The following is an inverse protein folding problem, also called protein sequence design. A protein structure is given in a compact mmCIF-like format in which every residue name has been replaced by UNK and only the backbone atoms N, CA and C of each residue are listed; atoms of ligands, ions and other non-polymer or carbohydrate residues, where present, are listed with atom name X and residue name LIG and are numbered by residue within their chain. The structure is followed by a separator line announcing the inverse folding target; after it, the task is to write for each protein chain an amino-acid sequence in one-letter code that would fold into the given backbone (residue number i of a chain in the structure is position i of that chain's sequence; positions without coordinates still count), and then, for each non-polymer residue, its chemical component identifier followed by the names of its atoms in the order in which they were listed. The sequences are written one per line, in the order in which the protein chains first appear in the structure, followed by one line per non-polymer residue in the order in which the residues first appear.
data_IF_970341620241
#
_entry.id   IF_970341620241
#
_cell.length_a   1.000
_cell.length_b   1.000
_cell.length_c   1.000
_cell.angle_alpha   90.00
_cell.angle_beta   90.00
_cell.angle_gamma   90.00
#
_symmetry.space_group_name_H-M   'P 1'
#
loop_
_entity.id
_entity.type
_entity.pdbx_description
1 polymer ?
#
# COMPACT_ATOMS: atom_id res chain seq x y z
N UNK A 1 -17.45 -24.32 -0.61
CA UNK A 1 -17.99 -22.97 -0.58
C UNK A 1 -17.36 -21.60 -0.24
N UNK A 2 -16.97 -20.97 -0.30
CA UNK A 2 -16.38 -19.48 0.13
C UNK A 2 -17.59 -18.68 0.09
N UNK A 3 -17.79 -17.66 0.65
CA UNK A 3 -18.87 -16.63 0.36
C UNK A 3 -18.11 -15.46 0.64
N UNK A 4 -18.13 -14.33 -0.18
CA UNK A 4 -17.37 -13.54 0.32
C UNK A 4 -19.04 -12.93 0.41
N UNK A 5 -19.04 -11.84 1.92
CA UNK A 5 -20.19 -11.80 2.63
C UNK A 5 -20.25 -9.89 1.63
N UNK A 6 -20.84 -10.10 0.84
CA UNK A 6 -21.11 -8.10 0.81
C UNK A 6 -21.95 -7.99 1.86
N UNK A 7 -21.19 -7.64 3.20
CA UNK A 7 -22.49 -6.79 4.08
C UNK A 7 -22.12 -5.78 4.12
N UNK A 8 -22.86 -4.13 3.64
CA UNK A 8 -23.27 -3.22 3.96
C UNK A 8 -23.89 -3.55 5.08
N UNK A 9 -23.62 -3.65 6.22
CA UNK A 9 -24.12 -3.26 7.43
C UNK A 9 -24.53 -1.93 7.25
N UNK A 10 -25.20 -1.48 7.29
CA UNK A 10 -25.65 0.08 7.84
C UNK A 10 -26.66 -0.31 8.95
N UNK A 11 -26.66 -0.82 10.16
CA UNK A 11 -27.22 -0.87 11.41
C UNK A 11 -27.62 1.48 11.49
N UNK A 12 -28.51 1.61 10.27
CA UNK A 12 -29.16 2.87 10.49
C UNK A 12 -29.53 3.16 12.28
N UNK A 13 -29.01 3.18 13.16
CA UNK A 13 -29.63 3.33 14.10
C UNK A 13 -29.48 4.71 14.51
N UNK A 14 -30.99 5.10 14.57
CA UNK A 14 -30.89 6.90 14.47
C UNK A 14 -30.34 7.42 15.67
N UNK A 15 -29.03 7.38 15.81
CA UNK A 15 -28.38 8.14 16.81
C UNK A 15 -28.99 10.32 16.39
N UNK A 16 -29.65 10.35 17.53
CA UNK A 16 -29.99 11.75 17.80
C UNK A 16 -28.96 12.38 17.86
N UNK A 17 -28.88 13.53 16.82
CA UNK A 17 -27.45 14.30 17.60
C UNK A 17 -27.42 15.09 17.86
N UNK A 18 -27.41 15.39 19.05
CA UNK A 18 -27.20 16.42 20.67
C UNK A 18 -25.81 17.12 20.02
N UNK A 19 -26.30 18.44 19.66
CA UNK A 19 -24.92 19.22 19.75
C UNK A 19 -25.01 19.56 21.40
N UNK A 20 -23.66 19.45 21.59
CA UNK A 20 -22.78 19.72 22.44
C UNK A 20 -22.18 21.33 21.92
N UNK A 21 -22.74 22.57 22.66
CA UNK A 21 -21.77 23.86 22.72
C UNK A 21 -20.27 23.97 23.31
N UNK A 22 -19.52 24.67 22.03
CA UNK A 22 -18.64 25.04 22.16
C UNK A 22 -17.99 25.60 23.47
N UNK A 23 -17.12 25.22 24.65
CA UNK A 23 -16.56 25.52 25.52
C UNK A 23 -15.68 26.60 25.34
N UNK A 24 -15.64 27.49 25.29
CA UNK A 24 -14.21 28.65 25.54
C UNK A 24 -13.09 28.31 26.34
N UNK A 25 -12.06 27.83 25.98
CA UNK A 25 -10.81 27.48 27.21
C UNK A 25 -10.44 29.03 27.95
N UNK A 26 -10.56 29.16 28.96
CA UNK A 26 -10.03 29.98 29.95
C UNK A 26 -8.88 29.68 30.08
N UNK A 27 -7.63 30.73 30.18
CA UNK A 27 -6.37 30.17 30.36
C UNK A 27 -6.42 30.34 31.68
N UNK A 28 -5.38 29.51 32.99
CA UNK A 28 -4.78 29.85 33.86
C UNK A 28 -4.67 28.27 35.24
N UNK A 29 -3.81 28.22 34.81
CA UNK A 29 -2.57 28.16 36.12
C UNK A 29 -1.94 26.32 36.14
N UNK A 30 -1.14 26.55 37.22
CA UNK A 30 0.47 25.59 37.09
C UNK A 30 0.21 24.35 37.70
N UNK A 31 0.91 23.63 37.25
CA UNK A 31 0.78 21.96 38.42
C UNK A 31 1.82 21.73 39.60
N UNK A 32 1.08 20.99 40.32
CA UNK A 32 2.25 20.91 41.76
C UNK A 32 3.22 20.17 41.33
N UNK A 33 4.31 19.84 41.48
CA UNK A 33 5.26 19.04 41.52
C UNK A 33 5.17 17.97 42.18
N UNK A 34 5.38 16.39 42.22
CA UNK A 34 5.48 15.28 42.58
C UNK A 34 7.01 15.32 42.53
N UNK A 35 7.29 14.48 43.86
CA UNK A 35 8.56 14.24 44.54
C UNK A 35 8.83 12.90 43.99
N UNK A 36 10.40 12.84 43.51
CA UNK A 36 11.26 11.55 43.21
C UNK A 36 11.26 10.56 44.15
N UNK A 37 11.52 9.58 43.86
CA UNK A 37 12.20 8.03 44.62
C UNK A 37 13.11 7.51 43.43
N UNK A 38 14.32 6.91 43.58
CA UNK A 38 15.18 6.55 42.85
C UNK A 38 14.71 4.90 42.42
N UNK A 39 15.01 4.58 40.90
CA UNK A 39 15.23 2.97 40.47
C UNK A 39 16.39 2.71 40.79
N UNK A 40 16.16 0.95 40.79
CA UNK A 40 17.28 0.23 40.63
C UNK A 40 17.65 0.01 39.40
N UNK A 41 19.27 -0.19 39.06
CA UNK A 41 19.84 -0.66 37.72
C UNK A 41 20.10 -1.25 37.42
N UNK A 42 19.47 -2.11 36.35
CA UNK A 42 19.91 -3.65 35.72
C UNK A 42 18.88 -3.45 34.21
N UNK A 43 19.16 -2.83 33.40
CA UNK A 43 19.11 -3.29 31.90
C UNK A 43 19.66 -2.31 30.84
N UNK A 44 20.90 -2.59 30.35
CA UNK A 44 21.74 -2.07 29.48
C UNK A 44 20.85 -1.51 28.20
N UNK A 45 20.70 -0.24 28.17
CA UNK A 45 20.08 0.54 27.43
C UNK A 45 21.03 -0.01 25.84
N UNK A 46 20.88 -0.22 25.00
CA UNK A 46 21.21 -0.70 23.39
C UNK A 46 20.18 0.25 22.77
N UNK A 47 20.72 1.75 22.67
CA UNK A 47 19.98 2.67 21.88
C UNK A 47 20.15 2.16 20.52
N UNK A 48 19.12 2.03 19.58
CA UNK A 48 18.48 1.04 18.78
C UNK A 48 17.86 2.42 18.06
N UNK A 49 18.74 3.67 17.43
CA UNK A 49 17.92 4.51 16.50
C UNK A 49 17.05 3.85 15.04
N UNK A 50 16.35 4.17 15.71
CA UNK A 50 15.03 3.93 14.82
C UNK A 50 15.18 5.07 13.78
N UNK A 51 16.00 4.81 12.91
CA UNK A 51 15.96 5.60 11.31
C UNK A 51 14.57 5.69 10.63
N UNK A 52 13.68 6.10 10.75
CA UNK A 52 12.24 6.45 10.10
C UNK A 52 12.12 6.16 8.40
N UNK A 53 12.62 4.97 8.50
CA UNK A 53 12.10 4.59 6.95
C UNK A 53 10.79 5.26 6.57
N UNK A 54 10.64 5.74 6.04
CA UNK A 54 9.17 6.38 5.28
C UNK A 54 8.23 5.02 5.05
N UNK A 55 7.80 4.72 6.09
CA UNK A 55 6.16 3.92 5.79
C UNK A 55 5.25 4.94 6.54
N UNK A 56 5.28 5.82 5.90
CA UNK A 56 4.18 7.15 5.90
C UNK A 56 2.74 6.58 6.18
N UNK A 57 2.61 5.35 6.95
CA UNK A 57 1.70 5.05 7.26
C UNK A 57 1.50 5.88 8.88
N UNK A 58 0.65 7.37 8.19
CA UNK A 58 0.57 8.47 9.28
C UNK A 58 -0.52 7.86 10.30
N UNK A 59 -0.17 7.63 11.41
CA UNK A 59 -0.83 7.44 12.68
C UNK A 59 -0.98 8.65 13.21
N UNK A 60 -2.53 9.11 12.73
CA UNK A 60 -3.21 10.20 13.52
C UNK A 60 -3.97 9.53 14.61
N UNK A 61 -4.13 10.83 15.52
CA UNK A 61 -4.33 10.54 16.91
C UNK A 61 -6.09 9.51 16.84
N UNK A 62 -6.21 8.73 17.36
CA UNK A 62 -7.93 8.12 17.36
C UNK A 62 -8.55 9.50 18.29
N UNK A 63 -9.36 10.07 17.72
CA UNK A 63 -10.48 10.90 17.88
C UNK A 63 -11.82 9.45 17.81
N UNK A 64 -12.43 8.84 18.81
CA UNK A 64 -13.79 8.53 18.35
C UNK A 64 -14.38 8.98 17.48
N UNK A 65 -14.16 8.59 16.11
CA UNK A 65 -15.19 9.16 14.71
C UNK A 65 -16.02 7.54 14.90
N UNK A 66 -17.34 8.30 15.20
CA UNK A 66 -18.25 7.20 14.68
C UNK A 66 -18.75 7.26 13.42
N UNK A 67 -18.38 5.90 13.13
CA UNK A 67 -19.29 5.50 11.41
C UNK A 67 -19.33 6.01 10.41
N UNK A 68 -18.75 5.30 9.11
CA UNK A 68 -19.18 5.26 8.18
C UNK A 68 -18.10 5.57 6.90
N UNK A 69 -18.06 4.92 6.19
CA UNK A 69 -18.11 4.45 4.33
C UNK A 69 -17.49 4.85 3.26
N UNK A 70 -17.25 4.70 2.54
CA UNK A 70 -16.12 4.20 1.58
C UNK A 70 -16.07 4.72 0.00
N UNK A 71 -15.42 5.06 -0.86
CA UNK A 71 -15.49 6.42 -2.15
C UNK A 71 -15.46 5.71 -3.51
N UNK A 72 -15.37 6.34 -4.33
CA UNK A 72 -15.24 6.51 -5.52
C UNK A 72 -14.25 8.25 -5.59
N UNK A 73 -13.49 8.42 -6.10
CA UNK A 73 -11.74 9.46 -5.89
C UNK A 73 -12.06 9.74 -7.42
N UNK A 74 -11.74 11.47 -7.17
CA UNK A 74 -11.57 12.33 -7.88
C UNK A 74 -10.47 12.98 -7.73
N UNK A 75 -9.21 12.77 -8.19
CA UNK A 75 -7.90 12.98 -8.33
C UNK A 75 -7.92 14.76 -8.59
N UNK A 76 -7.86 15.62 -7.77
CA UNK A 76 -8.10 17.32 -8.42
C UNK A 76 -6.37 17.89 -8.79
N UNK A 77 -5.23 16.89 -8.83
CA UNK A 77 -3.99 17.17 -9.09
C UNK A 77 -3.74 16.46 -10.87
N UNK A 78 -3.92 17.37 -11.24
CA UNK A 78 -3.83 16.69 -13.09
C UNK A 78 -2.58 16.57 -13.18
N UNK A 79 -1.09 16.53 -12.42
CA UNK A 79 0.09 16.12 -12.84
C UNK A 79 0.34 14.95 -12.20
N UNK A 80 -0.07 14.52 -10.92
CA UNK A 80 0.13 12.77 -10.71
C UNK A 80 -1.02 11.62 -11.26
N UNK A 81 -2.28 11.91 -11.31
CA UNK A 81 -3.12 10.64 -12.02
C UNK A 81 -4.07 11.42 -13.19
N UNK A 82 -3.80 12.06 -14.13
CA UNK A 82 -4.19 11.85 -15.10
C UNK A 82 -6.19 11.77 -14.91
N UNK A 83 -6.43 12.67 -14.14
CA UNK A 83 -8.12 12.44 -14.36
C UNK A 83 -9.01 11.45 -13.85
N UNK A 84 -7.55 10.39 -13.90
CA UNK A 84 -8.84 9.34 -13.27
C UNK A 84 -9.35 8.92 -12.25
N UNK A 85 -10.69 8.45 -12.31
CA UNK A 85 -11.63 8.18 -11.34
C UNK A 85 -11.75 6.78 -10.65
N UNK A 86 -11.80 6.27 -9.73
CA UNK A 86 -11.64 4.56 -9.38
C UNK A 86 -12.70 4.31 -8.07
N UNK A 87 -13.32 3.43 -8.78
CA UNK A 87 -14.68 2.90 -8.23
C UNK A 87 -14.17 1.56 -7.56
N UNK A 88 -14.38 1.62 -5.91
CA UNK A 88 -14.10 0.35 -5.91
C UNK A 88 -15.34 0.03 -4.62
N UNK A 89 -15.57 -1.51 -4.90
CA UNK A 89 -16.86 -2.46 -3.80
C UNK A 89 -15.93 -2.59 -2.62
N UNK A 90 -16.89 -1.61 -1.37
CA UNK A 90 -16.56 -2.21 -0.31
C UNK A 90 -17.04 -2.98 0.45
N UNK A 91 -16.15 -4.30 0.76
CA UNK A 91 -16.86 -5.64 1.29
C UNK A 91 -16.44 -6.50 2.61
N UNK A 92 -16.65 -7.37 3.05
CA UNK A 92 -16.36 -8.13 3.99
C UNK A 92 -15.49 -9.42 3.47
N UNK A 93 -14.20 -9.52 3.62
CA UNK A 93 -13.33 -10.38 2.31
C UNK A 93 -13.19 -11.24 3.37
N UNK A 94 -13.61 -12.59 3.27
CA UNK A 94 -13.68 -13.96 3.77
C UNK A 94 -12.18 -14.32 4.71
N UNK A 95 -12.13 -14.63 6.00
CA UNK A 95 -10.92 -14.93 6.56
C UNK A 95 -10.16 -16.29 6.17
N UNK A 96 -11.20 -17.47 5.79
CA UNK A 96 -10.78 -18.23 5.60
C UNK A 96 -9.39 -18.23 3.51
N UNK A 97 -10.30 -17.54 3.03
CA UNK A 97 -10.28 -17.22 1.57
C UNK A 97 -8.21 -16.72 1.51
N UNK A 98 -8.25 -15.73 2.56
CA UNK A 98 -6.93 -15.20 3.04
C UNK A 98 -6.17 -16.60 3.10
N UNK A 99 -6.59 -17.18 4.15
CA UNK A 99 -5.65 -18.88 4.43
C UNK A 99 -5.37 -19.48 3.48
N UNK A 100 -6.24 -19.99 2.74
CA UNK A 100 -6.52 -20.87 1.76
C UNK A 100 -5.45 -20.12 0.70
N UNK A 101 -5.50 -19.31 0.27
CA UNK A 101 -4.76 -18.76 -0.18
C UNK A 101 -5.37 -18.24 -1.93
N UNK A 102 -7.07 -18.08 -1.97
CA UNK A 102 -7.58 -17.40 -2.77
C UNK A 102 -7.33 -15.96 -2.84
N UNK A 103 -7.16 -15.36 -1.71
CA UNK A 103 -6.88 -13.94 -1.58
C UNK A 103 -5.53 -14.19 -1.78
N UNK A 104 -4.62 -14.22 -2.88
CA UNK A 104 -3.32 -13.82 -3.46
C UNK A 104 -2.42 -12.72 -2.75
N UNK A 105 -1.50 -12.98 -2.23
CA UNK A 105 -0.39 -12.25 -1.80
C UNK A 105 0.66 -12.04 -3.33
N UNK A 106 1.64 -11.04 -3.22
CA UNK A 106 2.61 -10.69 -3.96
C UNK A 106 4.32 -10.46 -3.00
N UNK A 107 3.65 -10.19 -1.70
CA UNK A 107 4.55 -9.31 -0.90
C UNK A 107 4.99 -10.48 0.53
N UNK A 108 6.00 -10.66 1.35
CA UNK A 108 5.97 -11.56 2.43
C UNK A 108 5.38 -10.01 3.24
N UNK A 109 5.05 -10.53 4.96
CA UNK A 109 4.59 -9.41 5.65
C UNK A 109 5.82 -9.43 6.64
N UNK A 110 6.26 -8.87 7.43
CA UNK A 110 6.83 -8.56 8.62
C UNK A 110 6.57 -9.22 9.91
N UNK A 111 6.86 -9.77 10.47
CA UNK A 111 6.26 -10.34 12.18
C UNK A 111 5.93 -9.52 13.37
N UNK A 112 7.05 -8.89 13.33
CA UNK A 112 6.97 -7.53 14.23
C UNK A 112 5.67 -6.65 13.80
N UNK A 113 5.71 -6.15 12.34
CA UNK A 113 4.32 -5.58 11.97
C UNK A 113 3.07 -5.90 11.77
N UNK A 114 2.99 -7.14 11.69
CA UNK A 114 1.71 -8.23 11.69
C UNK A 114 1.04 -7.94 13.23
N UNK A 115 2.59 -8.09 14.07
CA UNK A 115 1.69 -8.52 15.72
C UNK A 115 0.94 -6.79 16.10
N UNK A 116 1.98 -5.90 15.50
CA UNK A 116 1.33 -4.57 16.18
C UNK A 116 -0.20 -4.32 15.12
N UNK A 117 -0.23 -4.64 13.84
CA UNK A 117 -1.38 -4.39 13.26
C UNK A 117 -2.40 -5.39 14.21
N UNK A 118 -2.11 -6.48 14.18
CA UNK A 118 -3.31 -7.45 15.36
C UNK A 118 -3.24 -6.81 16.21
N UNK A 119 -2.10 -6.71 17.24
CA UNK A 119 -2.70 -5.63 18.53
C UNK A 119 -3.93 -4.11 18.51
N UNK A 120 -3.39 -3.67 17.04
CA UNK A 120 -4.84 -2.52 16.99
C UNK A 120 -6.13 -3.12 17.12
N UNK A 121 -6.03 -4.03 15.87
CA UNK A 121 -7.62 -4.69 15.80
C UNK A 121 -8.41 -5.88 16.53
N UNK A 122 -7.24 -5.95 17.67
CA UNK A 122 -7.40 -6.68 18.98
C UNK A 122 -8.19 -5.51 19.99
N UNK A 123 -7.33 -4.47 20.17
CA UNK A 123 -8.00 -3.69 20.90
C UNK A 123 -9.18 -2.85 20.85
N UNK A 124 -9.36 -2.60 19.20
CA UNK A 124 -10.47 -1.56 18.56
C UNK A 124 -11.97 -2.67 18.42
N UNK A 125 -11.29 -4.17 18.63
CA UNK A 125 -12.47 -5.05 18.43
C UNK A 125 -12.91 -5.01 16.80
N UNK A 126 -12.44 -3.90 15.96
CA UNK A 126 -12.71 -3.34 14.75
C UNK A 126 -11.68 -3.74 13.42
N UNK A 127 -11.95 -3.60 12.07
CA UNK A 127 -11.14 -3.08 11.40
C UNK A 127 -11.25 -1.64 11.31
N UNK A 128 -10.15 -0.56 11.06
CA UNK A 128 -10.53 0.92 11.23
C UNK A 128 -10.22 1.20 9.68
N UNK A 129 -8.97 0.01 8.91
CA UNK A 129 -8.59 0.31 7.99
C UNK A 129 -8.81 -0.72 7.13
N UNK A 130 -9.33 -0.24 5.70
CA UNK A 130 -9.88 -0.86 5.13
C UNK A 130 -8.38 -1.50 3.88
N UNK A 131 -8.24 -2.84 3.84
CA UNK A 131 -7.36 -3.57 3.10
C UNK A 131 -7.92 -3.20 1.51
N UNK A 132 -6.67 -2.94 0.22
CA UNK A 132 -6.66 -2.79 -0.84
C UNK A 132 -6.87 -4.19 -2.16
N UNK A 133 -7.81 -4.31 -2.77
CA UNK A 133 -7.38 -5.68 -3.53
C UNK A 133 -7.93 -4.78 -4.83
N UNK A 134 -7.30 -5.75 -5.72
CA UNK A 134 -7.79 -6.18 -7.68
C UNK A 134 -8.47 -7.31 -7.47
N UNK A 135 -9.94 -7.29 -8.21
CA UNK A 135 -9.87 -8.26 -9.14
C UNK A 135 -9.88 -7.90 -10.73
N UNK A 136 -10.10 -9.00 -11.12
CA UNK A 136 -9.96 -9.57 -12.71
C UNK A 136 -11.00 -8.43 -13.33
N UNK A 137 -11.25 -7.54 -14.67
CA UNK A 137 -12.09 -6.93 -15.07
C UNK A 137 -13.77 -7.60 -15.31
N UNK A 138 -14.62 -6.80 -14.60
CA UNK A 138 -15.88 -7.53 -14.70
C UNK A 138 -16.93 -6.73 -15.39
N UNK A 139 -17.65 -6.61 -16.42
CA UNK A 139 -18.52 -5.76 -16.50
C UNK A 139 -19.90 -5.67 -15.81
N UNK A 140 -19.95 -6.93 -15.59
CA UNK A 140 -21.54 -7.46 -14.52
C UNK A 140 -21.32 -6.61 -12.92
N UNK A 141 -20.28 -6.38 -12.71
CA UNK A 141 -19.62 -5.37 -11.53
C UNK A 141 -20.02 -3.80 -11.69
N UNK A 142 -18.99 -3.32 -13.16
CA UNK A 142 -19.39 -2.32 -13.24
C UNK A 142 -20.86 -1.79 -13.72
N UNK A 143 -21.23 -2.58 -14.06
CA UNK A 143 -23.09 -2.03 -14.17
C UNK A 143 -23.90 -2.27 -13.18
N UNK A 144 -23.40 -2.69 -11.96
CA UNK A 144 -23.81 -2.41 -10.31
C UNK A 144 -23.17 -1.13 -10.06
N UNK A 145 -22.33 -1.26 -10.02
CA UNK A 145 -21.93 0.26 -10.15
C UNK A 145 -22.15 1.66 -10.48
N UNK A 146 -22.06 1.64 -11.92
CA UNK A 146 -22.93 2.39 -12.24
C UNK A 146 -24.07 2.75 -12.07
N UNK A 147 -24.84 1.95 -11.43
CA UNK A 147 -26.29 2.10 -11.10
C UNK A 147 -26.40 3.31 -10.15
N UNK A 148 -25.30 2.89 -8.85
CA UNK A 148 -25.49 3.51 -7.80
C UNK A 148 -24.68 4.88 -7.55
N UNK A 149 -23.67 5.64 -8.87
CA UNK A 149 -22.97 6.29 -8.78
C UNK A 149 -23.83 7.75 -9.46
N UNK A 150 -24.43 7.44 -10.36
CA UNK A 150 -25.51 8.56 -10.39
C UNK A 150 -26.66 8.87 -9.28
N UNK A 151 -26.66 8.31 -8.25
CA UNK A 151 -27.80 8.60 -7.38
C UNK A 151 -26.53 9.76 -6.17
N UNK A 152 -27.58 10.06 -4.85
CA UNK A 152 -27.25 11.18 -3.90
C UNK A 152 -26.48 10.10 -3.37
N UNK A 153 -24.74 10.59 -3.12
CA UNK A 153 -24.15 9.92 -2.39
C UNK A 153 -24.39 10.41 -0.89
N UNK A 154 -23.69 9.66 0.21
CA UNK A 154 -23.74 9.63 1.42
C UNK A 154 -22.69 10.58 2.23
N UNK A 155 -21.83 10.52 1.16
CA UNK A 155 -20.39 11.36 1.83
C UNK A 155 -19.85 11.51 0.16
N UNK A 156 -19.87 12.95 -0.11
CA UNK A 156 -19.15 13.93 -1.31
C UNK A 156 -17.88 14.62 -0.77
N UNK A 157 -16.53 14.49 -0.76
CA UNK A 157 -15.75 15.79 -0.26
C UNK A 157 -14.53 15.48 -0.70
N UNK A 158 -13.38 16.49 -0.59
CA UNK A 158 -12.47 16.56 -1.22
C UNK A 158 -11.47 16.70 0.29
N UNK A 159 -10.37 15.71 0.37
CA UNK A 159 -9.56 15.40 2.13
C UNK A 159 -8.98 16.97 1.79
N UNK A 160 -8.65 17.92 2.77
CA UNK A 160 -7.30 18.47 3.15
C UNK A 160 -6.03 17.94 3.40
N UNK A 161 -5.46 18.92 2.57
CA UNK A 161 -3.99 18.26 2.20
C UNK A 161 -3.36 17.77 0.68
N UNK A 162 -4.19 16.61 0.65
CA UNK A 162 -3.60 15.69 -0.81
C UNK A 162 -4.95 16.31 -1.99
N UNK A 163 -5.94 16.75 -1.38
CA UNK A 163 -6.58 17.07 -2.40
C UNK A 163 -7.49 16.17 -3.65
N UNK A 164 -7.37 14.72 -2.57
CA UNK A 164 -8.29 13.98 -3.23
C UNK A 164 -9.80 13.90 -3.18
N UNK A 165 -10.44 14.02 -4.00
CA UNK A 165 -12.02 13.74 -3.71
C UNK A 165 -12.56 12.21 -3.04
N UNK A 166 -13.38 11.94 -2.24
CA UNK A 166 -13.94 10.60 -1.71
C UNK A 166 -15.43 11.10 -1.88
N UNK A 167 -16.16 10.01 -2.85
CA UNK A 167 -17.47 9.93 -2.67
C UNK A 167 -17.79 8.46 -2.25
N UNK A 168 -19.16 8.17 -1.84
CA UNK A 168 -19.43 7.36 -1.31
C UNK A 168 -21.09 7.26 -1.56
N UNK A 169 -21.46 5.91 -1.84
CA UNK A 169 -22.91 5.59 -2.21
C UNK A 169 -23.36 4.17 -1.46
N UNK A 170 -24.22 3.98 -1.04
CA UNK A 170 -24.82 2.98 -0.28
C UNK A 170 -25.46 1.82 -1.69
N UNK A 171 -24.87 0.50 -1.03
CA UNK A 171 -25.90 -0.08 -2.13
C UNK A 171 -27.28 -0.84 -1.28
N UNK A 172 -27.96 -0.90 -1.05
CA UNK A 172 -28.86 -1.32 -0.53
C UNK A 172 -30.05 -2.35 -1.31
N UNK A 173 -30.04 -2.83 -2.19
CA UNK A 173 -31.38 -3.77 -3.01
C UNK A 173 -30.31 -4.90 -2.66
N UNK A 174 -31.00 -5.37 -2.20
CA UNK A 174 -30.70 -6.91 -1.90
C UNK A 174 -30.14 -7.99 -3.37
N UNK A 175 -30.94 -7.65 -4.26
CA UNK A 175 -31.00 -8.24 -5.70
C UNK A 175 -29.42 -8.02 -6.48
N UNK A 176 -29.07 -6.39 -5.68
CA UNK A 176 -27.90 -5.97 -6.75
C UNK A 176 -26.53 -6.99 -5.43
N UNK A 177 -27.18 -6.61 -3.98
CA UNK A 177 -25.69 -7.64 -3.22
C UNK A 177 -25.85 -9.00 -3.81
N UNK A 178 -26.76 -9.41 -4.36
CA UNK A 178 -26.84 -11.34 -4.71
C UNK A 178 -25.96 -11.29 -5.82
N UNK A 179 -26.26 -10.05 -7.18
CA UNK A 179 -25.48 -10.42 -8.04
C UNK A 179 -24.50 -9.80 -7.88
N UNK A 180 -23.72 -8.60 -6.82
CA UNK A 180 -21.85 -8.73 -6.63
C UNK A 180 -21.70 -10.19 -6.04
N UNK A 181 -22.63 -10.77 -5.08
CA UNK A 181 -21.75 -11.62 -4.46
C UNK A 181 -21.61 -13.35 -5.45
N UNK A 182 -22.66 -13.18 -5.99
CA UNK A 182 -22.37 -14.13 -7.75
C UNK A 182 -21.64 -13.88 -8.28
N UNK A 183 -20.98 -12.61 -8.65
CA UNK A 183 -20.13 -12.02 -10.10
C UNK A 183 -18.80 -12.97 -9.03
N UNK A 184 -18.66 -11.88 -7.58
CA UNK A 184 -17.36 -12.62 -7.14
C UNK A 184 -17.05 -14.03 -6.74
N UNK A 185 -17.65 -15.03 -6.35
CA UNK A 185 -18.05 -16.43 -6.34
C UNK A 185 -17.79 -17.05 -7.79
N UNK A 186 -17.41 -16.22 -8.77
CA UNK A 186 -17.37 -16.77 -10.05
C UNK A 186 -15.28 -16.71 -10.77
N UNK A 187 -14.90 -15.34 -9.43
CA UNK A 187 -13.72 -15.34 -9.62
C UNK A 187 -12.42 -15.97 -9.08
N UNK A 188 -11.50 -16.66 -9.74
CA UNK A 188 -10.78 -17.45 -9.07
C UNK A 188 -9.79 -17.17 -7.72
N UNK A 189 -9.93 -15.73 -7.98
CA UNK A 189 -8.61 -15.35 -6.79
C UNK A 189 -9.05 -13.78 -7.04
N UNK A 190 -8.94 -13.20 -5.85
CA UNK A 190 -8.25 -11.77 -5.53
C UNK A 190 -7.08 -11.51 -5.07
N UNK A 191 -6.33 -10.24 -5.46
CA UNK A 191 -5.25 -9.90 -5.46
C UNK A 191 -5.10 -8.80 -4.38
N UNK A 192 -4.21 -8.67 -3.30
CA UNK A 192 -3.56 -8.32 -2.19
C UNK A 192 -2.94 -7.12 -2.92
N UNK A 193 -3.56 -5.55 -3.68
CA UNK A 193 -2.86 -4.91 -4.37
C UNK A 193 -2.09 -3.54 -2.94
N UNK A 194 -2.48 -3.42 -1.79
CA UNK A 194 -2.09 -2.73 -0.72
C UNK A 194 -2.07 -2.97 0.35
N UNK A 195 -1.71 -3.30 1.29
CA UNK A 195 -2.60 -3.52 3.11
C UNK A 195 -1.86 -5.07 3.23
N UNK A 196 -0.54 -5.92 2.76
CA UNK A 196 -0.19 -6.76 3.25
C UNK A 196 -0.26 -7.40 4.61
N UNK A 197 -0.02 -6.20 5.62
CA UNK A 197 0.29 -6.68 6.95
C UNK A 197 -1.36 -6.57 7.62
N UNK A 198 -1.64 -5.05 6.98
CA UNK A 198 -3.25 -5.47 7.33
C UNK A 198 -4.26 -6.37 7.00
N UNK A 199 -4.04 -6.74 6.36
CA UNK A 199 -4.93 -8.81 5.41
C UNK A 199 -4.14 -9.27 6.35
N UNK A 200 -3.02 -9.46 6.92
CA UNK A 200 -2.50 -10.84 7.55
C UNK A 200 -2.74 -10.51 8.85
N UNK A 201 -3.00 -9.26 9.29
CA UNK A 201 -3.58 -9.41 10.85
C UNK A 201 -4.98 -9.31 11.26
N UNK A 202 -5.86 -8.72 9.97
CA UNK A 202 -7.14 -8.89 10.23
C UNK A 202 -7.89 -10.37 9.56
N UNK A 203 -7.10 -11.44 9.19
CA UNK A 203 -7.16 -12.83 9.37
C UNK A 203 -6.88 -13.33 10.13
N UNK A 204 -5.22 -13.40 10.77
CA UNK A 204 -5.36 -13.94 11.76
C UNK A 204 -6.13 -13.69 13.31
N UNK A 205 -6.20 -12.57 13.38
CA UNK A 205 -7.02 -12.06 14.68
C UNK A 205 -8.72 -12.92 14.20
N UNK A 206 -8.92 -12.59 13.07
CA UNK A 206 -10.41 -13.21 12.86
C UNK A 206 -10.20 -15.09 13.19
N UNK A 207 -9.56 -15.62 12.85
CA UNK A 207 -9.13 -16.69 13.12
C UNK A 207 -8.89 -17.35 14.76
N UNK A 208 -8.52 -16.34 15.45
CA UNK A 208 -7.90 -16.46 16.95
C UNK A 208 -9.34 -16.27 17.40
N UNK A 209 -10.23 -15.23 16.62
CA UNK A 209 -11.35 -15.12 17.58
C UNK A 209 -13.05 -15.80 17.46
N UNK A 210 -12.30 -17.28 16.18
CA UNK A 210 -13.22 -18.20 15.59
C UNK A 210 -12.71 -19.32 16.43
N UNK A 211 -11.18 -19.74 17.27
CA UNK A 211 -10.59 -20.73 18.08
C UNK A 211 -11.23 -20.18 19.37
N UNK A 212 -11.57 -19.28 19.74
CA UNK A 212 -11.88 -18.83 21.52
C UNK A 212 -13.51 -19.39 21.35
N UNK A 213 -14.40 -18.84 20.14
CA UNK A 213 -15.31 -18.88 20.61
C UNK A 213 -16.37 -20.25 20.18
N UNK A 214 -16.67 -20.87 21.30
CA UNK A 214 -16.91 -22.72 21.39
C UNK A 214 -18.37 -22.41 20.73
N UNK A 215 -19.10 -21.36 20.42
CA UNK A 215 -20.42 -21.54 19.82
C UNK A 215 -19.85 -20.81 18.10
N UNK A 216 -18.92 -21.10 17.86
CA UNK A 216 -18.88 -20.76 16.60
C UNK A 216 -19.13 -21.11 15.15
N UNK A 217 -19.95 -20.46 14.17
CA UNK A 217 -20.99 -21.20 13.14
C UNK A 217 -20.35 -21.19 11.71
N UNK A 218 -19.51 -19.72 11.77
CA UNK A 218 -18.90 -19.36 10.79
C UNK A 218 -19.48 -17.83 9.54
N UNK A 219 -20.46 -17.52 10.60
CA UNK A 219 -21.35 -16.40 9.85
C UNK A 219 -21.04 -14.92 11.15
N UNK A 220 -19.94 -15.17 12.09
CA UNK A 220 -19.85 -13.84 13.09
C UNK A 220 -18.96 -13.09 12.17
N UNK A 221 -19.18 -12.07 12.61
CA UNK A 221 -18.36 -10.71 11.93
C UNK A 221 -16.78 -10.64 11.88
N UNK A 222 -16.56 -11.23 12.67
CA UNK A 222 -14.97 -11.40 12.75
C UNK A 222 -14.22 -13.04 11.30
N UNK A 223 -15.01 -13.47 10.99
CA UNK A 223 -14.80 -14.44 10.11
C UNK A 223 -14.81 -13.73 8.52
N UNK A 224 -14.49 -12.12 8.63
CA UNK A 224 -14.38 -11.57 7.44
C UNK A 224 -13.61 -9.99 8.07
N UNK A 225 -13.31 -9.62 7.03
CA UNK A 225 -12.63 -8.13 7.38
C UNK A 225 -12.70 -7.35 5.95
N UNK A 226 -12.54 -5.86 6.26
CA UNK A 226 -12.62 -5.06 5.61
C UNK A 226 -11.95 -4.92 4.65
N UNK A 227 -12.58 -4.84 2.70
CA UNK A 227 -11.29 -4.22 1.99
C UNK A 227 -12.38 -3.67 1.34
N UNK A 228 -10.98 -3.07 0.03
CA UNK A 228 -12.01 -2.19 -1.19
C UNK A 228 -11.47 -2.48 -1.85
N UNK A 229 -12.44 -3.44 -2.88
CA UNK A 229 -12.03 -4.29 -4.05
C UNK A 229 -12.17 -3.27 -5.52
N UNK A 230 -11.34 -3.00 -6.30
CA UNK A 230 -11.25 -2.30 -7.46
C UNK A 230 -11.09 -3.51 -8.66
N UNK A 231 -11.41 -2.88 -9.78
CA UNK A 231 -11.15 -3.89 -11.33
C UNK A 231 -9.50 -3.57 -11.38
N UNK A 232 -8.79 -4.56 -12.05
CA UNK A 232 -7.66 -4.50 -12.18
C UNK A 232 -7.24 -3.31 -13.45
N UNK A 233 -8.46 -2.85 -14.33
CA UNK A 233 -8.04 -1.84 -15.28
C UNK A 233 -8.13 -0.12 -14.96
N UNK A 234 -9.01 -0.42 -13.76
CA UNK A 234 -8.86 1.26 -12.82
C UNK A 234 -7.32 1.50 -12.22
N UNK A 235 -6.83 0.48 -11.84
CA UNK A 235 -5.70 0.38 -10.94
C UNK A 235 -4.15 0.96 -11.88
N UNK A 236 -3.32 1.55 -11.60
CA UNK A 236 -2.23 2.11 -11.98
C UNK A 236 -1.24 1.92 -10.73
N UNK A 237 -0.22 0.78 -11.11
CA UNK A 237 1.05 1.06 -10.26
C UNK A 237 1.74 2.27 -10.40
N UNK A 238 2.60 2.77 -9.64
CA UNK A 238 3.42 3.66 -9.67
C UNK A 238 5.07 3.30 -9.68
N UNK A 239 5.62 3.47 -10.27
CA UNK A 239 7.42 3.47 -9.40
C UNK A 239 7.59 3.50 -8.75
N UNK A 240 8.46 2.62 -8.26
CA UNK A 240 8.82 2.45 -6.50
C UNK A 240 10.63 2.63 -6.86
N UNK A 241 11.20 3.57 -6.57
CA UNK A 241 12.55 4.37 -7.47
C UNK A 241 13.65 4.25 -5.92
N UNK A 242 15.00 3.64 -6.39
CA UNK A 242 15.93 3.57 -5.29
C UNK A 242 17.00 5.03 -5.47
N UNK A 243 17.57 4.86 -4.17
CA UNK A 243 18.47 6.20 -3.88
C UNK A 243 19.94 5.61 -3.21
N UNK A 244 20.85 5.38 -3.61
CA UNK A 244 22.33 5.13 -2.95
C UNK A 244 22.90 5.93 -1.95
N UNK A 245 23.36 5.85 -1.11
CA UNK A 245 24.57 7.30 -0.60
C UNK A 245 25.68 7.18 -0.66
N UNK A 246 26.51 5.73 -1.39
CA UNK A 246 27.66 5.72 -2.27
C UNK A 246 27.92 4.47 -3.49
N UNK A 247 28.77 4.74 -3.96
CA UNK A 247 29.32 3.66 -5.30
C UNK A 247 30.02 2.32 -4.72
N UNK A 248 30.01 2.23 -3.83
CA UNK A 248 30.80 1.37 -3.01
C UNK A 248 32.69 1.31 -3.51
N UNK A 249 32.82 2.47 -2.46
CA UNK A 249 34.58 2.98 -3.14
C UNK A 249 34.66 3.05 -4.66
N UNK A 250 33.97 2.94 -5.66
CA UNK A 250 34.43 3.48 -7.02
C UNK A 250 34.15 4.97 -7.23
N UNK A 251 34.54 5.54 -8.26
CA UNK A 251 34.39 6.86 -8.99
C UNK A 251 33.20 6.69 -10.03
N UNK A 252 32.56 7.80 -10.03
CA UNK A 252 31.66 7.80 -11.43
C UNK A 252 31.54 7.32 -12.19
N UNK A 253 33.00 7.42 -12.83
CA UNK A 253 33.23 6.75 -14.30
C UNK A 253 33.14 4.97 -14.23
N UNK A 254 34.09 4.56 -13.09
CA UNK A 254 34.33 2.90 -12.84
C UNK A 254 32.71 2.71 -12.30
N UNK A 255 32.30 2.91 -11.65
CA UNK A 255 30.23 2.73 -11.51
C UNK A 255 30.23 2.22 -12.67
N UNK A 256 30.18 3.85 -13.92
CA UNK A 256 29.39 3.50 -15.02
C UNK A 256 29.51 2.39 -15.96
N UNK A 257 31.34 2.24 -15.81
CA UNK A 257 32.01 1.00 -16.61
C UNK A 257 31.04 -0.29 -15.72
N UNK A 258 31.38 -0.38 -14.84
CA UNK A 258 30.70 -1.82 -14.03
C UNK A 258 28.95 -2.37 -14.25
N UNK A 259 28.62 -1.13 -14.53
CA UNK A 259 27.05 -0.96 -14.88
C UNK A 259 26.87 -1.66 -16.49
N UNK A 260 28.12 -0.77 -17.34
CA UNK A 260 28.17 -0.96 -18.78
C UNK A 260 28.57 -2.09 -19.20
N UNK A 261 29.05 -3.04 -18.16
CA UNK A 261 28.88 -4.69 -18.48
C UNK A 261 27.54 -5.58 -18.31
N UNK A 262 26.68 -5.02 -17.90
CA UNK A 262 24.82 -5.89 -18.41
C UNK A 262 24.30 -4.88 -19.25
N UNK A 263 24.99 -3.38 -18.89
CA UNK A 263 23.58 -2.36 -19.59
C UNK A 263 24.21 -2.33 -20.63
N UNK A 264 23.53 -1.49 -21.48
CA UNK A 264 23.86 -0.27 -22.32
C UNK A 264 23.42 1.03 -21.75
N UNK A 265 24.63 1.65 -21.87
CA UNK A 265 24.38 3.13 -20.87
C UNK A 265 24.88 4.33 -22.19
N UNK A 266 23.86 4.99 -21.71
CA UNK A 266 24.15 6.46 -22.67
C UNK A 266 23.57 7.31 -22.23
N UNK A 267 24.41 8.96 -21.87
CA UNK A 267 24.05 9.80 -21.34
C UNK A 267 23.19 10.56 -21.86
N UNK A 268 22.07 11.15 -21.29
CA UNK A 268 20.73 12.02 -21.65
C UNK A 268 21.20 13.50 -20.95
N UNK A 269 21.78 14.07 -20.45
CA UNK A 269 21.99 15.11 -20.15
C UNK A 269 21.64 15.36 -18.83
N UNK A 270 21.37 17.04 -18.49
CA UNK A 270 20.91 17.62 -17.21
C UNK A 270 19.13 17.56 -16.70
N UNK A 271 18.70 16.85 -18.05
CA UNK A 271 17.24 17.10 -18.22
C UNK A 271 16.66 16.18 -17.55
N UNK A 272 15.62 15.79 -16.69
CA UNK A 272 15.10 14.78 -16.14
C UNK A 272 14.53 13.60 -17.56
N UNK A 273 15.24 12.12 -17.03
CA UNK A 273 14.91 11.34 -18.45
C UNK A 273 14.10 10.06 -17.77
N UNK A 274 13.14 9.99 -18.26
CA UNK A 274 11.99 8.85 -17.59
C UNK A 274 12.53 7.39 -18.54
N UNK A 275 12.44 6.70 -17.79
CA UNK A 275 12.28 5.38 -18.20
C UNK A 275 11.12 5.08 -19.45
N UNK A 276 11.83 4.46 -20.35
CA UNK A 276 10.92 4.59 -21.57
C UNK A 276 9.48 3.14 -21.53
N UNK A 277 10.23 2.11 -20.96
CA UNK A 277 9.44 0.36 -21.06
C UNK A 277 10.53 0.04 -19.84
N UNK A 278 9.74 -1.20 -20.55
CA UNK A 278 10.49 -2.38 -19.15
C UNK A 278 11.58 -2.95 -19.80
N UNK A 279 12.94 -2.93 -19.02
CA UNK A 279 13.93 -3.12 -19.16
C UNK A 279 14.77 -1.61 -19.34
N UNK A 280 14.42 -0.79 -19.08
CA UNK A 280 14.74 0.53 -19.20
C UNK A 280 14.67 1.34 -18.15
N UNK A 281 15.82 2.00 -17.71
CA UNK A 281 16.17 2.28 -16.02
C UNK A 281 16.77 4.07 -16.35
N UNK A 282 16.23 4.78 -15.64
CA UNK A 282 16.81 5.75 -16.00
C UNK A 282 18.23 5.98 -14.45
N UNK A 283 18.83 6.62 -14.51
CA UNK A 283 20.13 6.50 -13.51
C UNK A 283 20.54 7.96 -13.12
N UNK A 284 20.49 8.80 -12.35
CA UNK A 284 20.89 10.24 -12.10
C UNK A 284 22.27 9.84 -11.49
N UNK A 285 23.12 10.60 -11.73
CA UNK A 285 24.75 10.33 -10.87
C UNK A 285 25.56 11.38 -11.05
N UNK A 286 25.80 12.22 -10.82
CA UNK A 286 27.13 13.29 -10.61
C UNK A 286 26.14 14.74 -11.70
N UNK A 287 25.01 14.79 -11.29
CA UNK A 287 24.46 15.70 -12.67
C UNK A 287 23.84 15.33 -13.31
N UNK A 288 23.96 14.58 -14.00
CA UNK A 288 23.45 14.06 -14.86
C UNK A 288 22.55 12.94 -15.13
N UNK A 289 21.94 12.68 -16.00
CA UNK A 289 20.96 11.71 -15.99
C UNK A 289 21.66 10.55 -17.32
N UNK A 290 21.12 9.47 -17.22
CA UNK A 290 21.89 8.32 -18.42
C UNK A 290 20.22 7.34 -18.47
N UNK A 291 20.36 6.60 -19.67
CA UNK A 291 19.16 5.59 -19.81
C UNK A 291 20.23 4.08 -19.82
N UNK A 292 19.77 3.51 -18.86
CA UNK A 292 20.44 2.18 -18.92
C UNK A 292 18.89 1.22 -19.26
N UNK A 293 19.82 0.28 -20.68
CA UNK A 293 19.37 -0.96 -21.01
C UNK A 293 19.94 -1.72 -20.98
N UNK A 294 18.85 -3.15 -19.80
CA UNK A 294 19.71 -4.17 -19.92
C UNK A 294 19.92 -4.81 -21.15
N UNK A 295 21.52 -5.53 -21.06
CA UNK A 295 21.55 -6.38 -22.17
C UNK A 295 20.76 -7.91 -22.70
N UNK A 296 20.36 -8.32 -23.57
CA UNK A 296 19.64 -9.19 -24.23
C UNK A 296 20.90 -10.44 -23.07
N UNK A 297 20.13 -11.51 -22.71
CA UNK A 297 20.64 -12.51 -21.68
C UNK A 297 20.93 -11.95 -20.71
N UNK A 298 20.99 -10.86 -19.76
CA UNK A 298 20.91 -10.86 -19.02
C UNK A 298 19.86 -11.09 -17.90
N UNK A 299 18.59 -11.24 -18.36
CA UNK A 299 17.48 -11.81 -17.69
C UNK A 299 16.94 -12.46 -18.54
N UNK A 300 15.90 -13.35 -17.99
CA UNK A 300 15.22 -14.45 -18.40
C UNK A 300 13.68 -14.14 -18.55
N UNK A 301 13.37 -13.93 -20.00
CA UNK A 301 12.02 -13.40 -20.30
C UNK A 301 10.60 -14.78 -19.80
N UNK A 302 11.25 -16.03 -19.38
CA UNK A 302 10.32 -17.16 -18.84
C UNK A 302 10.19 -17.13 -17.42
N UNK A 303 11.01 -16.00 -16.84
CA UNK A 303 10.99 -16.04 -14.94
C UNK A 303 10.16 -15.23 -14.86
N UNK A 304 8.86 -14.89 -13.99
CA UNK A 304 8.31 -14.16 -13.68
C UNK A 304 8.78 -13.64 -13.03
N UNK A 305 9.66 -13.69 -11.51
CA UNK A 305 10.58 -12.66 -10.91
C UNK A 305 11.84 -11.96 -11.58
N UNK A 306 12.65 -12.77 -12.23
CA UNK A 306 13.11 -12.45 -12.70
C UNK A 306 13.43 -11.69 -14.31
N UNK A 307 12.46 -11.65 -14.64
CA UNK A 307 11.97 -10.31 -15.47
C UNK A 307 11.38 -9.15 -15.27
N UNK A 308 11.73 -9.09 -14.09
CA UNK A 308 10.71 -7.66 -13.60
C UNK A 308 12.46 -6.67 -13.16
N UNK A 309 11.76 -5.35 -13.73
CA UNK A 309 12.78 -4.18 -13.71
C UNK A 309 13.94 -4.19 -12.25
N UNK A 310 12.75 -4.99 -11.29
CA UNK A 310 13.05 -4.77 -9.86
C UNK A 310 14.38 -5.44 -9.86
N UNK A 311 13.74 -6.73 -9.97
CA UNK A 311 14.97 -7.82 -9.80
C UNK A 311 16.13 -7.95 -10.76
N UNK A 312 16.19 -7.42 -11.82
CA UNK A 312 17.56 -6.57 -12.66
C UNK A 312 17.92 -6.04 -12.73
N UNK A 313 17.51 -4.96 -11.43
CA UNK A 313 18.32 -3.66 -11.15
C UNK A 313 18.76 -4.02 -9.42
N UNK A 314 18.15 -5.41 -9.01
CA UNK A 314 18.85 -5.59 -7.55
C UNK A 314 19.93 -6.27 -7.71
N UNK A 315 19.76 -7.74 -8.54
CA UNK A 315 20.93 -8.39 -9.03
C UNK A 315 22.39 -7.49 -9.56
N UNK A 316 22.02 -6.89 -10.45
CA UNK A 316 22.91 -6.83 -11.70
C UNK A 316 23.48 -4.90 -11.34
N UNK A 317 22.73 -4.47 -10.41
CA UNK A 317 23.30 -2.79 -10.23
C UNK A 317 23.51 -2.94 -8.53
N UNK A 318 22.60 -3.08 -7.79
CA UNK A 318 22.45 -3.19 -6.26
C UNK A 318 23.56 -4.08 -5.81
N UNK A 319 23.24 -5.31 -6.19
CA UNK A 319 24.37 -6.23 -5.54
C UNK A 319 25.15 -6.19 -6.17
N UNK A 320 25.63 -6.68 -7.65
CA UNK A 320 26.71 -6.84 -8.60
C UNK A 320 27.65 -6.32 -7.96
N UNK A 321 27.25 -4.38 -8.57
CA UNK A 321 28.33 -3.01 -8.71
C UNK A 321 28.60 -2.42 -7.02
N UNK A 322 27.16 -2.38 -6.69
CA UNK A 322 26.86 -1.72 -4.85
C UNK A 322 27.47 -2.59 -3.82
N UNK A 323 27.25 -4.23 -4.23
CA UNK A 323 27.16 -4.88 -2.86
C UNK A 323 25.80 -5.26 -1.59
N UNK A 324 25.11 -4.58 -2.23
CA UNK A 324 23.48 -4.45 -1.52
C UNK A 324 23.34 -5.83 -1.82
N UNK A 325 22.96 -6.79 -0.74
CA UNK A 325 22.55 -7.96 -0.82
C UNK A 325 21.27 -7.84 -0.43
N UNK A 326 20.68 -7.26 0.91
CA UNK A 326 19.30 -7.28 1.47
C UNK A 326 19.09 -6.11 1.94
N UNK A 327 18.17 -5.85 0.54
CA UNK A 327 17.21 -4.58 0.58
C UNK A 327 16.75 -4.26 1.76
N UNK A 328 16.60 -5.05 3.13
CA UNK A 328 15.99 -4.77 4.07
C UNK A 328 16.40 -4.25 4.92
N UNK A 329 17.58 -4.54 5.26
CA UNK A 329 18.85 -4.33 6.06
C UNK A 329 19.58 -3.16 6.18
N UNK A 330 20.09 -3.28 4.81
CA UNK A 330 21.54 -2.47 3.92
C UNK A 330 20.74 -1.09 4.30
N UNK A 331 21.36 -0.13 5.18
CA UNK A 331 20.94 1.21 5.70
C UNK A 331 22.06 2.25 4.16
N UNK A 332 22.65 1.75 3.43
CA UNK A 332 23.01 2.61 1.97
C UNK A 332 22.08 2.92 1.10
N UNK A 333 20.85 2.17 1.66
CA UNK A 333 19.74 1.96 0.27
C UNK A 333 18.59 2.74 0.75
N UNK A 334 17.80 4.02 0.36
CA UNK A 334 16.37 4.26 0.26
C UNK A 334 15.59 3.94 -1.03
N UNK A 335 14.21 4.50 -0.21
CA UNK A 335 13.41 4.01 -1.25
C UNK A 335 12.17 5.65 -1.70
N UNK A 336 12.22 6.08 -2.92
CA UNK A 336 11.34 6.86 -3.27
C UNK A 336 10.57 6.71 -4.22
N UNK A 337 9.10 6.65 -3.87
CA UNK A 337 7.52 6.26 -4.19
C UNK A 337 7.98 7.30 -5.49
N UNK A 338 6.85 7.21 -6.70
CA UNK A 338 7.40 7.87 -8.38
C UNK A 338 6.21 8.48 -7.87
N UNK A 339 5.10 8.91 -6.58
CA UNK A 339 4.32 9.92 -6.26
C UNK A 339 5.27 11.85 -6.40
N UNK A 340 6.21 11.50 -5.61
CA UNK A 340 7.28 12.65 -5.55
C UNK A 340 8.09 13.17 -6.53
N UNK A 341 7.56 12.42 -7.89
CA UNK A 341 8.68 12.86 -9.53
C UNK A 341 10.24 11.87 -9.40
N UNK A 342 10.70 12.49 -10.60
CA UNK A 342 11.99 12.23 -10.13
C UNK A 342 12.88 13.08 -9.71
N UNK A 343 12.15 14.59 -10.19
CA UNK A 343 12.43 15.90 -8.50
C UNK A 343 13.43 15.41 -7.83
N UNK A 344 12.75 14.65 -7.01
CA UNK A 344 13.01 13.90 -5.88
C UNK A 344 14.10 13.58 -5.54
N UNK A 345 14.32 12.78 -6.56
CA UNK A 345 15.54 11.59 -6.91
C UNK A 345 16.75 12.85 -7.24
N UNK A 346 16.86 13.75 -8.07
CA UNK A 346 17.27 14.52 -7.88
C UNK A 346 17.82 16.00 -7.04
N UNK A 347 16.99 15.81 -6.69
CA UNK A 347 17.19 16.49 -5.16
C UNK A 347 18.44 15.91 -3.98
N UNK A 348 17.99 14.57 -4.21
CA UNK A 348 18.45 14.02 -2.85
C UNK A 348 20.06 13.85 -3.52
N UNK A 349 20.35 13.46 -4.77
CA UNK A 349 21.30 13.30 -4.90
C UNK A 349 22.06 14.76 -4.79
N UNK A 350 22.00 15.67 -5.46
CA UNK A 350 22.38 16.76 -5.78
C UNK A 350 22.56 17.56 -4.21
N UNK A 351 22.13 17.38 -2.89
CA UNK A 351 22.28 17.65 -2.05
C UNK A 351 23.35 17.15 -1.23
N UNK A 352 23.81 16.27 -1.84
CA UNK A 352 24.99 14.87 -1.21
C UNK A 352 24.13 13.96 -0.03
N UNK A 353 22.51 13.88 -0.07
CA UNK A 353 22.24 12.92 0.70
C UNK A 353 22.42 11.57 0.14
N UNK A 354 22.20 11.61 -1.26
CA UNK A 354 22.72 10.52 -1.89
C UNK A 354 23.66 10.80 -2.84
N UNK A 355 24.28 9.52 -3.41
CA UNK A 355 25.61 9.56 -4.46
C UNK A 355 25.05 9.20 -6.05
N UNK A 356 23.93 8.45 -5.62
CA UNK A 356 22.83 7.89 -7.12
C UNK A 356 21.93 7.56 -7.09
N UNK A 357 21.12 8.03 -7.69
CA UNK A 357 19.27 7.58 -7.55
C UNK A 357 19.14 6.86 -9.16
N UNK A 358 18.26 5.59 -9.04
CA UNK A 358 18.05 4.63 -9.69
C UNK A 358 16.58 4.98 -9.72
N UNK A 359 15.82 5.36 -11.23
CA UNK A 359 14.54 5.23 -11.59
C UNK A 359 14.17 3.85 -11.86
N UNK A 360 12.87 2.99 -12.03
CA UNK A 360 12.55 2.10 -12.46
C UNK A 360 11.06 2.43 -13.30
N UNK A 361 10.85 0.99 -14.36
CA UNK A 361 9.58 1.34 -15.27
C UNK A 361 8.59 0.73 -14.35
N UNK A 362 7.69 1.05 -13.69
CA UNK A 362 6.23 0.53 -12.74
C UNK A 362 6.00 -1.11 -13.23
N UNK A 363 5.82 -1.43 -12.63
CA UNK A 363 4.91 -2.91 -12.91
C UNK A 363 3.90 -3.20 -13.08
N UNK A 364 3.46 -3.68 -14.50
CA UNK A 364 1.79 -3.55 -14.70
C UNK A 364 1.07 -4.32 -13.61
N UNK A 365 -0.33 -4.26 -13.61
CA UNK A 365 -1.48 -4.96 -12.81
C UNK A 365 -1.16 -6.56 -13.46
N UNK A 366 -1.14 -6.64 -14.42
CA UNK A 366 -0.84 -7.92 -14.92
C UNK A 366 0.35 -8.48 -14.92
N UNK A 367 1.23 -8.19 -14.77
CA UNK A 367 2.33 -8.85 -14.00
C UNK A 367 2.33 -9.18 -12.64
N UNK A 368 1.47 -7.99 -11.58
CA UNK A 368 1.58 -8.49 -10.19
C UNK A 368 0.57 -9.98 -10.17
N UNK A 369 -0.37 -9.82 -11.24
CA UNK A 369 -1.41 -10.90 -11.17
C UNK A 369 -0.88 -12.33 -11.35
N UNK A 370 -0.19 -12.05 -12.60
CA UNK A 370 0.16 -13.59 -12.81
C UNK A 370 1.22 -14.11 -12.11
N UNK A 371 2.10 -12.97 -11.38
CA UNK A 371 3.29 -13.58 -9.90
C UNK A 371 2.62 -14.13 -8.96
N UNK A 372 1.12 -13.23 -8.59
CA UNK A 372 0.73 -14.19 -6.97
C UNK A 372 -0.50 -15.34 -7.48
N UNK A 373 -0.58 -15.56 -8.88
CA UNK A 373 -1.03 -17.11 -9.43
C UNK A 373 0.16 -17.89 -9.23
N UNK A 374 1.00 -17.40 -9.29
CA UNK A 374 2.29 -18.47 -9.50
C UNK A 374 2.79 -19.00 -7.65
N UNK A 375 2.05 -17.83 -7.04
CA UNK A 375 2.49 -18.09 -5.41
C UNK A 375 4.02 -17.86 -5.38
N UNK A 376 4.77 -16.89 -6.46
CA UNK A 376 5.66 -16.01 -6.30
C UNK A 376 5.93 -14.82 -5.70
N UNK A 377 6.90 -14.60 -4.74
CA UNK A 377 6.93 -13.23 -4.64
C UNK A 377 7.68 -12.04 -4.97
N UNK A 378 7.32 -11.10 -5.14
CA UNK A 378 8.27 -10.21 -5.52
C UNK A 378 9.08 -9.56 -4.22
N UNK A 379 10.39 -9.01 -5.14
CA UNK A 379 11.30 -8.17 -4.03
C UNK A 379 10.34 -7.05 -3.35
N UNK A 380 10.98 -6.75 -2.11
CA UNK A 380 10.38 -5.49 -1.64
C UNK A 380 10.29 -4.41 -2.18
N UNK A 381 9.54 -3.12 -2.01
CA UNK A 381 8.96 -2.40 -2.72
C UNK A 381 9.53 -2.02 -4.28
N UNK A 382 8.61 -3.16 -5.00
CA UNK A 382 8.03 -3.16 -5.91
C UNK A 382 6.76 -2.45 -6.58
N UNK A 383 5.55 -2.28 -5.57
CA UNK A 383 4.70 -1.54 -6.11
C UNK A 383 3.93 -0.53 -5.47
N UNK A 384 3.84 0.56 -5.47
CA UNK A 384 3.59 1.60 -5.34
C UNK A 384 1.79 2.01 -5.53
N UNK A 385 0.97 1.93 -5.08
CA UNK A 385 -0.42 2.18 -5.80
C UNK A 385 -1.06 3.50 -4.85
N UNK A 386 -1.50 4.44 -5.77
CA UNK A 386 -2.24 5.89 -5.48
C UNK A 386 -3.44 5.75 -6.15
N UNK A 387 -4.28 6.32 -5.60
CA UNK A 387 -4.52 6.68 -4.72
C UNK A 387 -4.61 6.29 -3.52
N UNK A 388 -4.01 6.31 -1.90
CA UNK A 388 -4.22 5.79 -1.02
C UNK A 388 -5.77 5.58 -0.22
N UNK A 389 -6.08 4.44 0.22
CA UNK A 389 -7.25 4.54 1.16
C UNK A 389 -6.63 4.95 2.03
N UNK A 390 -8.25 5.62 2.89
CA UNK A 390 -8.08 6.18 4.22
C UNK A 390 -9.02 5.42 5.37
N UNK A 391 -8.34 6.31 6.56
CA UNK A 391 -8.68 5.07 7.77
C UNK A 391 -10.07 5.62 8.23
N UNK A 392 -10.73 5.24 8.76
CA UNK A 392 -11.73 5.87 9.74
C UNK A 392 -13.03 6.44 8.87
N UNK A 393 -12.92 6.44 7.10
CA UNK A 393 -14.17 6.51 6.58
C UNK A 393 -15.37 5.37 6.78
N UNK A 394 -14.85 4.08 6.89
CA UNK A 394 -15.65 2.85 7.44
C UNK A 394 -15.04 2.12 8.39
N UNK A 395 -15.83 1.61 9.00
CA UNK A 395 -15.50 0.82 10.36
C UNK A 395 -16.32 -0.39 10.27
N UNK A 396 -15.64 -1.63 10.46
CA UNK A 396 -15.96 -3.33 10.22
C UNK A 396 -15.97 -3.80 12.04
N UNK A 397 -17.08 -4.18 12.54
CA UNK A 397 -17.16 -4.43 14.03
C UNK A 397 -16.85 -5.95 13.80
N UNK A 398 -16.04 -6.43 15.00
CA UNK A 398 -15.64 -7.85 14.58
C UNK A 398 -16.79 -8.43 15.98
N UNK A 399 -17.98 -7.88 16.23
CA UNK A 399 -19.19 -8.49 16.99
C UNK A 399 -20.33 -8.34 16.24
#
# INVERSE_FOLDING_TARGET
EGFLKVSIAVEAERAKTTLLPRRHAKKGKAAPKLNTSEPDPSWSDSEIELTEGDDEDDEAPIETAKTTLLPSRHAKREQTMNGKTQYGLVVGAYVPDYMNGVIKKHELTRRDKEEDRMKHVRVNNANIEPVFFAYPDNAALDAVISRYTVGKPVYDFIAPGDGFGHTFWIIDKQEDIDAITQEFAKMPALYIADGHHRSAAAALVGAEKAKQNPNHRGDEEYNYFMAVCFPANQLTIIDYNRVVKDLNGMTPEEFLAAVGKNFIVEEKGEDIYKPSGLHNFSLYLDGKWYSLTAKPGTYNDNDPIGVLDVTISSNLILDEVLGIKDLRSDKRIDFVGGIRGLEELKKRVDSGEMKVALALYPVSMKQLMDIADTGNIMPPKTTWFEPKLRSGLVIHKLD
#
